data_IF_908887254435
#
_entry.id   IF_908887254435
#
_cell.length_a   1.000
_cell.length_b   1.000
_cell.length_c   1.000
_cell.angle_alpha   90.00
_cell.angle_beta   90.00
_cell.angle_gamma   90.00
#
_symmetry.space_group_name_H-M   'P 1'
#
loop_
_entity.id
_entity.type
_entity.pdbx_description
1 polymer ?
#
# COMPACT_ATOMS: atom_id res chain seq x y z
N UNK A 1 1.00 13.46 16.94
CA UNK A 1 1.81 14.03 17.19
C UNK A 1 3.24 13.43 18.28
N UNK A 2 4.32 13.82 18.41
CA UNK A 2 4.94 13.33 19.32
C UNK A 2 5.30 14.44 20.15
N UNK A 3 5.74 13.56 21.74
CA UNK A 3 5.63 14.72 23.00
C UNK A 3 5.97 15.89 22.65
N UNK A 4 6.86 16.73 21.50
CA UNK A 4 7.67 17.46 20.76
C UNK A 4 6.55 18.62 20.41
N UNK A 5 5.33 17.92 19.77
CA UNK A 5 3.75 18.38 19.03
C UNK A 5 4.70 18.69 17.70
N UNK A 6 5.76 17.28 17.15
CA UNK A 6 5.94 17.13 15.85
C UNK A 6 5.17 16.26 15.26
N UNK A 7 5.32 16.27 13.86
CA UNK A 7 4.32 15.32 12.80
C UNK A 7 5.75 13.60 12.83
N UNK A 8 5.60 12.78 13.05
CA UNK A 8 6.57 11.78 13.11
C UNK A 8 5.76 10.92 12.09
N UNK A 9 6.77 10.61 10.86
CA UNK A 9 6.36 9.73 9.99
C UNK A 9 7.06 8.80 10.13
N UNK A 10 6.40 6.62 9.81
CA UNK A 10 6.78 5.54 9.60
C UNK A 10 6.44 5.35 8.36
N UNK A 11 7.65 5.54 7.25
CA UNK A 11 7.44 5.08 6.06
C UNK A 11 8.49 3.83 5.53
N UNK A 12 8.35 2.89 6.00
CA UNK A 12 9.44 1.73 6.25
C UNK A 12 9.83 1.26 4.29
N UNK A 13 8.83 1.81 3.60
CA UNK A 13 9.23 1.29 2.45
C UNK A 13 9.36 3.07 1.78
N UNK A 14 9.66 3.73 2.32
CA UNK A 14 9.58 5.23 1.74
C UNK A 14 8.65 5.88 1.39
N UNK A 15 8.67 7.23 0.70
CA UNK A 15 7.33 7.98 0.53
C UNK A 15 6.70 7.75 -1.07
N UNK A 16 7.47 7.14 -1.88
CA UNK A 16 7.15 7.17 -3.28
C UNK A 16 5.76 6.26 -3.73
N UNK A 17 5.69 5.31 -3.00
CA UNK A 17 4.54 4.55 -3.35
C UNK A 17 3.19 5.46 -3.31
N UNK A 18 3.35 6.28 -1.71
CA UNK A 18 2.08 7.32 -1.31
C UNK A 18 2.01 8.34 -2.42
N UNK A 19 3.37 9.06 -3.32
CA UNK A 19 3.25 10.23 -3.72
C UNK A 19 2.61 10.16 -5.23
N UNK A 20 3.15 8.42 -5.67
CA UNK A 20 3.21 8.18 -6.72
C UNK A 20 2.07 7.48 -7.34
N UNK A 21 0.94 7.10 -5.51
CA UNK A 21 -0.54 6.42 -6.43
C UNK A 21 -0.26 4.92 -6.43
N UNK A 22 0.77 4.38 -6.13
CA UNK A 22 1.05 3.10 -6.24
C UNK A 22 1.17 2.09 -5.32
N UNK A 23 -0.13 0.88 -5.14
CA UNK A 23 -0.41 0.16 -4.35
C UNK A 23 0.14 -1.15 -4.80
N UNK A 24 0.82 -1.73 -3.77
CA UNK A 24 1.63 -2.81 -4.02
C UNK A 24 2.13 -3.48 -3.07
N UNK A 25 1.91 -5.10 -2.71
CA UNK A 25 2.16 -6.47 -1.92
C UNK A 25 3.46 -6.04 -0.80
N UNK A 26 3.39 -5.89 0.43
CA UNK A 26 4.94 -5.87 0.89
C UNK A 26 5.77 -6.84 0.75
N UNK A 27 7.35 -7.25 1.04
CA UNK A 27 7.57 -8.58 1.07
C UNK A 27 7.17 -9.17 1.56
N UNK A 28 6.81 -9.57 2.86
CA UNK A 28 6.36 -10.23 3.50
C UNK A 28 5.24 -11.14 2.99
N UNK A 29 4.45 -10.20 2.29
CA UNK A 29 3.23 -11.09 1.31
C UNK A 29 3.48 -11.65 0.33
N UNK A 30 4.85 -11.40 -0.47
CA UNK A 30 5.37 -11.36 -1.43
C UNK A 30 5.88 -13.19 -0.94
N UNK A 31 6.43 -13.27 -0.04
CA UNK A 31 7.12 -14.62 0.44
C UNK A 31 5.71 -15.87 0.15
N UNK A 32 4.79 -15.69 0.65
CA UNK A 32 3.86 -16.61 0.49
C UNK A 32 2.52 -16.46 -0.11
N UNK A 33 2.57 -17.68 -0.94
CA UNK A 33 0.97 -17.99 -1.77
C UNK A 33 -0.32 -17.13 -0.86
N UNK A 34 -0.41 -17.93 0.54
CA UNK A 34 -1.98 -17.80 0.29
C UNK A 34 -1.65 -16.32 1.30
N UNK A 35 -1.13 -15.36 1.51
CA UNK A 35 -0.83 -14.18 2.08
C UNK A 35 -1.36 -13.74 0.97
N UNK A 36 -0.71 -13.80 -0.28
CA UNK A 36 -0.97 -13.18 -1.99
C UNK A 36 -2.34 -13.26 -2.15
N UNK A 37 -2.98 -14.56 -2.21
CA UNK A 37 -4.10 -14.64 -2.39
C UNK A 37 -5.57 -13.61 -1.48
N UNK A 38 -5.05 -13.64 -0.34
CA UNK A 38 -5.96 -13.03 0.43
C UNK A 38 -5.50 -11.44 -0.07
N UNK A 39 -4.25 -11.22 -0.30
CA UNK A 39 -4.39 -9.64 -0.97
C UNK A 39 -4.95 -9.35 -1.98
N UNK A 40 -4.97 -10.15 -3.14
CA UNK A 40 -5.89 -10.08 -4.08
C UNK A 40 -7.78 -9.96 -3.90
N UNK A 41 -7.98 -10.94 -3.26
CA UNK A 41 -9.30 -11.04 -3.06
C UNK A 41 -10.06 -9.58 -1.81
N UNK A 42 -8.73 -8.79 -1.02
CA UNK A 42 -9.06 -7.88 -0.40
C UNK A 42 -9.00 -6.85 -1.68
N UNK A 43 -7.99 -6.72 -2.24
CA UNK A 43 -7.88 -5.49 -3.20
C UNK A 43 -9.30 -5.55 -4.51
N UNK A 44 -9.57 -6.31 -5.08
CA UNK A 44 -10.67 -6.65 -5.48
C UNK A 44 -12.30 -5.95 -4.90
N UNK A 45 -11.82 -6.18 -3.39
CA UNK A 45 -13.56 -5.44 -3.07
C UNK A 45 -13.25 -3.78 -2.61
N UNK A 46 -12.41 -3.21 -2.72
CA UNK A 46 -11.71 -2.00 -2.05
C UNK A 46 -12.10 -0.90 -3.15
N UNK A 47 -12.27 -1.34 -4.71
CA UNK A 47 -12.92 -0.42 -5.38
C UNK A 47 -12.03 0.91 -5.98
N UNK A 48 -10.67 0.98 -5.40
CA UNK A 48 -10.27 2.10 -4.58
C UNK A 48 -9.96 3.30 -6.41
N UNK A 49 -9.84 2.43 -7.53
CA UNK A 49 -10.10 2.97 -8.83
C UNK A 49 -10.77 4.19 -8.99
N UNK A 50 -12.43 3.43 -8.59
CA UNK A 50 -13.22 4.65 -8.84
C UNK A 50 -12.97 5.94 -8.16
N UNK A 51 -12.35 5.78 -6.96
CA UNK A 51 -11.78 7.16 -6.35
C UNK A 51 -10.94 8.14 -6.70
N UNK A 52 -9.89 6.89 -6.90
CA UNK A 52 -8.65 7.40 -6.99
C UNK A 52 -8.23 7.15 -8.61
N UNK A 53 -8.59 7.43 -9.26
CA UNK A 53 -8.16 7.62 -11.13
C UNK A 53 -6.81 7.12 -11.32
N UNK A 54 -6.03 7.95 -10.77
CA UNK A 54 -4.09 7.66 -10.95
C UNK A 54 -3.87 6.98 -10.61
N UNK A 55 -4.37 5.70 -9.37
CA UNK A 55 -3.90 4.88 -8.59
C UNK A 55 -3.50 3.64 -9.54
N UNK A 56 -1.95 3.29 -9.11
CA UNK A 56 -1.82 2.29 -10.17
C UNK A 56 -1.48 0.88 -9.05
N UNK A 57 -1.92 -0.50 -9.44
CA UNK A 57 -1.57 -1.58 -9.16
C UNK A 57 -0.15 -2.37 -9.39
N UNK A 58 0.56 -2.52 -8.75
CA UNK A 58 1.96 -3.30 -8.87
C UNK A 58 2.09 -4.51 -7.96
N UNK A 59 2.75 -5.43 -8.86
CA UNK A 59 3.06 -6.87 -8.31
C UNK A 59 4.18 -6.70 -7.97
N UNK A 60 5.12 -6.08 -8.17
CA UNK A 60 6.98 -5.75 -7.93
C UNK A 60 6.79 -4.14 -7.59
#
# INVERSE_FOLDING_TARGET
>A
MNEDSALEFFTPHGLEDILNFQVRPTPHFLENQDRMELYQTRLSKKNWQEKWKNLIFKNT
#
